data_IF_445115041336
#
_entry.id   IF_445115041336
#
_cell.length_a   1.000
_cell.length_b   1.000
_cell.length_c   1.000
_cell.angle_alpha   90.00
_cell.angle_beta   90.00
_cell.angle_gamma   90.00
#
_symmetry.space_group_name_H-M   'P 1'
#
loop_
_entity.id
_entity.type
_entity.pdbx_description
1 polymer ?
#
# COMPACT_ATOMS: atom_id res chain seq x y z
N UNK A 1 13.78 17.56 10.85
CA UNK A 1 13.32 16.25 11.35
C UNK A 1 11.57 16.12 11.07
N UNK A 2 11.56 15.41 10.27
CA UNK A 2 10.24 15.05 9.76
C UNK A 2 9.49 14.43 10.92
N UNK A 3 8.10 14.62 11.02
CA UNK A 3 7.67 14.16 12.12
C UNK A 3 6.94 12.42 11.25
N UNK A 4 6.30 12.13 12.49
CA UNK A 4 6.14 10.65 12.09
C UNK A 4 4.57 11.06 12.15
N UNK A 5 4.05 10.66 10.30
CA UNK A 5 3.21 10.53 10.36
C UNK A 5 2.03 9.45 10.84
N UNK A 6 0.95 10.17 11.13
CA UNK A 6 -0.26 8.88 12.45
C UNK A 6 -0.70 8.77 11.08
N UNK A 7 -1.21 7.08 10.48
CA UNK A 7 -1.58 6.41 9.66
C UNK A 7 -2.70 5.47 10.69
N UNK A 8 -3.97 5.96 10.05
CA UNK A 8 -5.02 5.62 10.83
C UNK A 8 -5.75 4.21 9.56
N UNK A 9 -5.63 3.10 9.48
CA UNK A 9 -6.43 2.46 8.71
C UNK A 9 -7.37 1.33 9.23
N UNK A 10 -8.49 1.54 8.38
CA UNK A 10 -10.00 0.82 8.57
C UNK A 10 -10.70 -0.03 7.31
N UNK A 11 -10.65 -1.78 7.21
CA UNK A 11 -10.57 -2.10 6.52
C UNK A 11 -12.22 -2.49 6.88
N UNK A 12 -13.00 -1.60 5.97
CA UNK A 12 -14.35 -1.99 5.73
C UNK A 12 -14.65 -3.19 5.02
N UNK A 13 -14.81 -4.37 5.16
CA UNK A 13 -14.99 -5.60 3.71
C UNK A 13 -14.75 -5.50 2.51
N UNK A 14 -14.75 -4.28 2.30
CA UNK A 14 -14.20 -4.74 0.28
C UNK A 14 -13.38 -3.43 -0.14
N UNK A 15 -13.04 -2.24 0.83
CA UNK A 15 -12.28 -1.13 0.76
C UNK A 15 -11.14 -1.08 1.70
N UNK A 16 -10.08 -0.57 1.52
CA UNK A 16 -9.00 0.30 2.52
C UNK A 16 -9.81 1.70 2.67
N UNK A 17 -10.08 2.32 3.66
CA UNK A 17 -10.02 3.77 4.09
C UNK A 17 -8.67 4.23 4.85
N UNK A 18 -7.65 5.07 4.22
CA UNK A 18 -6.75 5.52 4.80
C UNK A 18 -6.37 6.97 4.94
N UNK A 19 -6.19 7.47 6.50
CA UNK A 19 -6.27 8.33 6.58
C UNK A 19 -4.77 8.85 7.25
N UNK A 20 -3.94 10.21 6.46
CA UNK A 20 -2.68 10.64 6.59
C UNK A 20 -2.91 11.80 7.30
N UNK A 21 -2.69 12.49 8.48
CA UNK A 21 -2.10 13.46 9.08
C UNK A 21 -0.99 14.64 8.24
N UNK A 22 -1.12 15.58 7.42
CA UNK A 22 -0.20 16.36 6.96
C UNK A 22 -0.14 17.12 7.49
N UNK A 23 -0.24 18.42 8.81
CA UNK A 23 -0.16 19.42 9.12
C UNK A 23 0.38 20.42 8.50
N UNK A 24 -0.45 21.45 8.48
CA UNK A 24 0.60 22.30 7.57
C UNK A 24 1.67 22.40 6.06
N UNK A 25 0.81 21.35 5.43
CA UNK A 25 1.55 20.90 3.98
C UNK A 25 0.66 22.21 2.77
N UNK A 26 0.90 22.56 2.11
CA UNK A 26 0.00 22.97 0.77
C UNK A 26 -0.07 22.03 -0.01
N UNK A 27 -1.90 21.93 -0.07
CA UNK A 27 -2.20 21.02 -1.44
C UNK A 27 -1.43 20.75 -2.49
N UNK A 28 -1.23 21.91 -3.03
CA UNK A 28 0.35 21.59 -3.98
C UNK A 28 1.39 20.84 -3.83
N UNK A 29 1.96 21.09 -3.08
CA UNK A 29 3.13 20.23 -2.58
C UNK A 29 3.05 18.82 -2.62
N UNK A 30 2.06 18.45 -2.33
CA UNK A 30 1.23 16.74 -2.19
C UNK A 30 1.49 15.81 -3.57
N UNK A 31 2.03 15.15 -4.29
CA UNK A 31 2.10 14.26 -5.00
C UNK A 31 1.54 12.46 -4.43
N UNK A 32 0.65 12.04 -5.39
CA UNK A 32 -0.03 10.75 -5.00
C UNK A 32 0.52 10.11 -6.33
N UNK A 33 0.72 8.58 -6.43
CA UNK A 33 0.93 7.89 -6.72
C UNK A 33 0.27 6.35 -6.16
N UNK A 34 -0.53 5.56 -6.86
CA UNK A 34 -0.69 4.67 -6.92
C UNK A 34 -0.83 3.31 -7.55
N UNK A 35 -0.58 2.14 -7.18
CA UNK A 35 -0.47 0.76 -7.54
C UNK A 35 -1.38 -0.01 -7.18
N UNK A 36 -1.33 -1.41 -8.38
CA UNK A 36 -2.41 -2.27 -7.32
C UNK A 36 -1.88 -2.70 -6.23
N UNK A 37 -0.88 -2.60 -5.57
CA UNK A 37 -0.01 -3.63 -4.71
C UNK A 37 0.22 -2.13 -3.54
N UNK A 38 0.20 -1.33 -4.00
CA UNK A 38 0.37 -0.23 -2.79
C UNK A 38 0.13 1.17 -3.50
N UNK A 39 0.82 2.15 -2.66
CA UNK A 39 0.53 4.06 -2.88
C UNK A 39 2.01 4.66 -2.43
N UNK A 40 2.35 5.41 -2.75
CA UNK A 40 3.43 6.41 -2.74
C UNK A 40 2.94 7.83 -2.64
N UNK A 41 3.72 8.63 -1.45
CA UNK A 41 3.12 10.34 -0.98
C UNK A 41 3.82 10.82 -0.99
N UNK A 42 4.24 12.27 -1.67
CA UNK A 42 5.37 12.54 -1.71
C UNK A 42 5.18 13.89 -1.30
N UNK A 43 5.99 15.27 -0.76
CA UNK A 43 5.16 16.24 -0.19
C UNK A 43 6.78 16.83 0.09
N UNK A 44 7.17 18.02 -1.01
CA UNK A 44 8.29 18.30 -1.96
C UNK A 44 9.46 17.13 -2.44
N UNK A 45 10.93 17.00 -1.25
CA UNK A 45 11.52 16.62 -2.45
C UNK A 45 11.70 14.74 -1.41
N UNK A 46 10.58 14.93 -0.43
CA UNK A 46 10.76 13.55 0.75
C UNK A 46 9.24 12.72 0.33
N UNK A 47 9.37 11.33 -0.24
CA UNK A 47 8.99 10.24 -0.48
C UNK A 47 8.28 9.35 0.52
N UNK A 48 7.63 8.71 0.60
CA UNK A 48 7.27 7.71 1.53
C UNK A 48 6.23 6.53 0.44
N UNK A 49 6.52 5.55 0.79
CA UNK A 49 5.55 4.26 0.20
C UNK A 49 5.27 3.34 1.14
N UNK A 50 3.86 2.89 0.85
CA UNK A 50 3.13 1.85 1.81
C UNK A 50 2.65 0.57 0.93
N UNK A 51 3.16 -0.16 1.56
CA UNK A 51 2.31 -1.51 0.83
C UNK A 51 1.34 -2.18 1.36
N UNK A 52 0.42 -2.71 0.27
CA UNK A 52 -1.06 -2.91 0.99
C UNK A 52 -0.91 -4.18 0.68
N UNK A 53 -1.86 -5.04 2.16
CA UNK A 53 -1.82 -6.80 1.57
C UNK A 53 -2.43 -7.36 0.38
N UNK A 54 -3.42 -6.74 -0.07
CA UNK A 54 -4.54 -7.03 -0.83
C UNK A 54 -4.15 -5.84 -2.27
N UNK A 55 -4.24 -6.71 -3.45
CA UNK A 55 -4.26 -5.83 -4.60
C UNK A 55 -5.62 -4.83 -4.57
N UNK A 56 -5.35 -3.96 -4.84
CA UNK A 56 -6.36 -2.88 -4.81
C UNK A 56 -6.66 -2.07 -6.91
N UNK A 57 -8.17 -1.74 -6.84
CA UNK A 57 -8.71 -1.32 -8.01
C UNK A 57 -7.89 0.62 -7.97
N UNK A 58 -7.21 0.49 -8.81
CA UNK A 58 -6.50 1.79 -8.77
C UNK A 58 -7.65 2.92 -9.57
N UNK A 59 -8.39 2.05 -10.53
CA UNK A 59 -9.09 3.03 -11.71
C UNK A 59 -9.86 3.53 -10.94
N UNK A 60 -10.81 2.98 -9.52
CA UNK A 60 -12.10 2.87 -8.82
C UNK A 60 -11.41 3.85 -7.35
N UNK A 61 -9.83 3.91 -7.64
CA UNK A 61 -9.67 4.94 -5.82
C UNK A 61 -9.48 6.25 -6.34
N UNK A 62 -9.90 6.93 -4.96
CA UNK A 62 -10.25 8.28 -4.58
C UNK A 62 -9.01 9.00 -3.62
N UNK A 63 -9.18 10.03 -3.41
CA UNK A 63 -8.02 10.81 -2.66
C UNK A 63 -8.70 11.96 -2.66
N UNK A 64 -8.74 12.76 -1.30
CA UNK A 64 -9.53 14.14 -0.78
C UNK A 64 -8.29 14.54 0.48
N UNK A 65 -7.96 16.13 0.33
CA UNK A 65 -7.46 16.82 1.28
C UNK A 65 -8.34 17.90 1.43
N UNK A 66 -8.59 18.07 2.99
CA UNK A 66 -8.87 18.98 3.95
C UNK A 66 -8.06 20.06 4.11
N UNK A 67 -7.02 20.36 4.24
CA UNK A 67 -5.96 21.00 4.55
C UNK A 67 -5.47 20.89 5.95
N UNK A 68 -5.42 19.57 6.14
CA UNK A 68 -4.98 18.45 7.58
C UNK A 68 -4.68 17.34 7.17
N UNK A 69 -5.39 16.56 6.78
CA UNK A 69 -5.67 15.29 6.63
C UNK A 69 -5.73 14.90 4.69
N UNK A 70 -4.73 13.99 4.65
CA UNK A 70 -5.11 13.54 3.42
C UNK A 70 -5.85 11.94 3.75
N UNK A 71 -6.99 12.01 2.98
CA UNK A 71 -7.77 10.39 2.88
C UNK A 71 -7.82 9.94 1.34
N UNK A 72 -7.70 8.28 1.66
CA UNK A 72 -7.40 7.44 0.60
C UNK A 72 -8.70 6.64 0.95
N UNK A 73 -9.39 6.19 -0.37
CA UNK A 73 -10.25 5.02 -0.72
C UNK A 73 -9.90 4.24 -1.52
N UNK A 74 -9.57 3.16 -1.36
CA UNK A 74 -8.82 2.10 -2.38
C UNK A 74 -9.85 0.58 -2.42
N UNK A 75 -11.12 0.75 -3.43
CA UNK A 75 -11.28 -0.63 -3.33
C UNK A 75 -10.49 -1.77 -3.58
N UNK A 76 -10.58 -3.15 -3.02
CA UNK A 76 -9.77 -4.08 -3.20
C UNK A 76 -10.18 -4.94 -4.16
N UNK A 77 -9.46 -5.18 -5.09
CA UNK A 77 -9.74 -5.97 -6.26
C UNK A 77 -10.48 -7.07 -5.37
N UNK A 78 -11.90 -7.62 -6.49
CA UNK A 78 -12.46 -8.87 -5.88
C UNK A 78 -12.74 -9.34 -7.37
N UNK A 79 -12.88 -10.91 -6.79
CA UNK A 79 -12.21 -11.89 -5.52
C UNK A 79 -11.05 -11.51 -5.36
N UNK A 80 -10.35 -11.40 -4.04
CA UNK A 80 -8.89 -12.10 -3.51
C UNK A 80 -8.79 -12.85 -3.62
N UNK A 81 -7.99 -13.18 -4.93
CA UNK A 81 -7.28 -14.21 -5.87
C UNK A 81 -6.47 -14.80 -4.47
N UNK A 82 -6.59 -15.64 -3.97
CA UNK A 82 -4.99 -16.37 -3.08
C UNK A 82 -5.81 -17.88 -3.09
N UNK A 83 -4.20 -18.19 -2.95
CA UNK A 83 -3.81 -19.69 -3.40
C UNK A 83 -3.63 -20.44 -1.63
N UNK A 84 -4.39 -21.54 -1.05
CA UNK A 84 -3.42 -22.51 0.03
C UNK A 84 -2.58 -23.36 -0.48
N UNK A 85 -1.12 -23.01 -0.13
CA UNK A 85 0.00 -24.25 -0.86
C UNK A 85 -0.01 -24.54 0.58
N UNK A 86 0.12 -26.62 -0.25
CA UNK A 86 0.53 -27.60 0.14
C UNK A 86 2.07 -27.78 0.62
N UNK A 87 2.57 -28.04 1.69
CA UNK A 87 4.03 -28.17 1.72
C UNK A 87 4.64 -29.71 1.43
N UNK A 88 4.91 -29.96 0.18
CA UNK A 88 6.09 -31.02 0.13
C UNK A 88 7.02 -31.16 0.98
N UNK A 89 7.22 -32.71 1.67
CA UNK A 89 8.55 -33.06 1.59
C UNK A 89 9.97 -32.61 0.53
N UNK A 90 10.86 -32.57 0.99
CA UNK A 90 11.73 -32.74 -0.26
C UNK A 90 12.65 -30.93 -0.40
N UNK A 91 13.12 -31.20 -1.80
CA UNK A 91 13.39 -29.44 -1.96
C UNK A 91 12.48 -29.02 -3.23
N UNK A 92 12.26 -27.54 -3.52
CA UNK A 92 12.07 -27.50 -4.71
C UNK A 92 13.65 -26.88 -5.14
N UNK A 93 13.12 -27.23 -6.67
CA UNK A 93 14.29 -26.68 -7.95
C UNK A 93 14.38 -25.19 -7.43
N UNK A 94 15.61 -24.43 -7.06
CA UNK A 94 15.54 -22.86 -6.79
C UNK A 94 16.42 -22.54 -7.81
N UNK A 95 16.87 -23.26 -8.99
CA UNK A 95 17.62 -22.53 -10.17
C UNK A 95 19.21 -22.70 -9.76
N UNK A 96 19.85 -22.16 -11.00
CA UNK A 96 21.66 -22.53 -10.58
C UNK A 96 21.95 -21.60 -9.17
N UNK A 97 22.59 -22.40 -8.36
CA UNK A 97 23.44 -22.33 -7.28
C UNK A 97 23.99 -23.22 -6.48
N UNK A 98 24.55 -23.53 -5.67
CA UNK A 98 24.79 -24.71 -4.74
C UNK A 98 23.66 -24.36 -3.51
N UNK A 99 22.49 -24.87 -3.71
CA UNK A 99 21.71 -24.86 -2.91
C UNK A 99 21.88 -26.45 -2.39
N UNK A 100 22.34 -26.42 -1.03
CA UNK A 100 22.04 -27.76 0.07
C UNK A 100 20.94 -27.72 0.76
N UNK A 101 19.94 -28.53 0.58
CA UNK A 101 18.72 -28.69 1.76
C UNK A 101 19.75 -29.71 2.75
N UNK A 102 19.10 -29.34 3.89
CA UNK A 102 19.70 -30.06 5.13
C UNK A 102 18.61 -30.86 5.63
#
# INVERSE_FOLDING_TARGET
MMNEYEVDTVQEREQYKIQIKLPGVDAGDIALEATDAGFCISIGDNSQCFILSHSVDVDNSRAAFDGETLYLEMPIKFPIHGKRLNISSGCLDMGEGKHSCV
#
